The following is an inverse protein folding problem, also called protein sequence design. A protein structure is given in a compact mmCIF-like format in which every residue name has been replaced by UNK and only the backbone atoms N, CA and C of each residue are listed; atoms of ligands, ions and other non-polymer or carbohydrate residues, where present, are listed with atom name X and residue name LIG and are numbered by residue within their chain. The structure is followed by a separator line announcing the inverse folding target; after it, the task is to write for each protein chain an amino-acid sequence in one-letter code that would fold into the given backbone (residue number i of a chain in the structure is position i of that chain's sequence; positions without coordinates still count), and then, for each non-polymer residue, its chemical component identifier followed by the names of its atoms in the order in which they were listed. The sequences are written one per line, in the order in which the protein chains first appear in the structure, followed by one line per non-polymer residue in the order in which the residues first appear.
data_IF_842429895183
#
_entry.id   IF_842429895183
#
_cell.length_a   1.000
_cell.length_b   1.000
_cell.length_c   1.000
_cell.angle_alpha   90.00
_cell.angle_beta   90.00
_cell.angle_gamma   90.00
#
_symmetry.space_group_name_H-M   'P 1'
#
loop_
_entity.id
_entity.type
_entity.pdbx_description
1 polymer ?
#
# COMPACT_ATOMS: atom_id res chain seq x y z
N UNK A 1 -73.38 8.84 50.53
CA UNK A 1 -74.14 9.70 51.28
C UNK A 1 -73.45 11.19 51.55
N UNK A 2 -74.29 12.10 52.01
CA UNK A 2 -73.09 13.41 51.95
C UNK A 2 -72.42 14.40 50.58
N UNK A 3 -73.14 14.95 49.72
CA UNK A 3 -73.55 15.98 50.47
C UNK A 3 -72.38 17.05 51.19
N UNK A 4 -72.03 18.13 50.89
CA UNK A 4 -72.25 19.77 50.16
C UNK A 4 -71.28 20.41 50.36
N UNK A 5 -70.72 21.40 49.77
CA UNK A 5 -71.51 22.36 49.03
C UNK A 5 -70.59 23.81 49.18
N UNK A 6 -71.14 24.67 48.00
CA UNK A 6 -70.58 26.22 48.32
C UNK A 6 -69.25 26.31 47.11
N UNK A 7 -69.65 27.29 46.20
CA UNK A 7 -70.53 28.35 45.58
C UNK A 7 -69.04 29.48 45.64
N UNK A 8 -68.90 30.46 45.33
CA UNK A 8 -69.79 31.47 44.02
C UNK A 8 -68.30 32.70 43.76
N UNK A 9 -68.54 32.99 42.51
CA UNK A 9 -68.45 34.04 41.86
C UNK A 9 -66.70 34.71 42.61
N UNK A 10 -66.42 35.58 41.73
CA UNK A 10 -66.24 36.90 40.45
C UNK A 10 -65.63 37.19 39.79
N UNK A 11 -66.29 38.16 38.80
CA UNK A 11 -65.11 38.87 38.11
C UNK A 11 -64.29 38.42 36.74
N UNK A 12 -65.28 38.84 35.33
CA UNK A 12 -65.02 39.82 34.63
C UNK A 12 -63.32 40.45 34.25
N UNK A 13 -63.19 40.01 33.22
CA UNK A 13 -63.12 40.59 31.72
C UNK A 13 -61.92 41.72 31.88
N UNK A 14 -60.86 41.66 31.78
CA UNK A 14 -60.10 42.89 30.72
C UNK A 14 -59.33 42.66 29.42
N UNK A 15 -60.04 42.78 28.53
CA UNK A 15 -58.97 42.64 27.19
C UNK A 15 -57.43 42.77 26.94
N UNK A 16 -57.40 42.21 26.19
CA UNK A 16 -57.17 42.72 25.15
C UNK A 16 -55.70 43.69 24.74
N UNK A 17 -54.11 43.45 25.48
CA UNK A 17 -53.42 44.31 24.73
C UNK A 17 -51.79 43.48 24.73
N UNK A 18 -51.94 41.94 24.83
CA UNK A 18 -50.53 41.93 25.09
C UNK A 18 -50.30 40.30 24.04
N UNK A 19 -50.44 40.29 23.03
CA UNK A 19 -50.47 39.66 21.74
C UNK A 19 -49.88 40.00 20.65
N UNK A 20 -48.80 40.92 20.57
CA UNK A 20 -48.01 41.77 19.30
C UNK A 20 -47.00 42.68 19.73
N UNK A 21 -46.00 42.69 21.01
CA UNK A 21 -44.99 42.24 20.86
C UNK A 21 -44.02 41.59 21.14
N UNK A 22 -44.63 40.22 20.79
CA UNK A 22 -43.50 38.99 21.39
C UNK A 22 -42.99 38.03 19.94
N UNK A 23 -43.66 38.16 18.69
CA UNK A 23 -43.31 37.69 17.83
C UNK A 23 -42.08 38.83 16.78
N UNK A 24 -41.71 39.66 17.30
CA UNK A 24 -40.75 40.40 16.21
C UNK A 24 -39.20 40.71 16.86
N UNK A 25 -39.28 39.61 17.93
CA UNK A 25 -38.04 39.58 18.23
C UNK A 25 -36.87 38.70 18.16
N UNK A 26 -38.03 37.38 18.07
CA UNK A 26 -37.29 36.05 17.44
C UNK A 26 -37.30 35.53 16.03
N UNK A 27 -36.51 36.90 15.23
CA UNK A 27 -36.60 36.77 13.96
C UNK A 27 -35.34 37.08 13.47
N UNK A 28 -34.51 38.29 14.19
CA UNK A 28 -32.98 39.16 13.47
C UNK A 28 -32.20 38.38 14.53
N UNK A 29 -32.15 36.88 15.23
CA UNK A 29 -31.01 36.18 15.67
C UNK A 29 -30.35 35.30 15.06
N UNK A 30 -30.39 34.91 14.60
CA UNK A 30 -30.17 33.88 13.48
C UNK A 30 -29.99 34.11 12.43
N UNK A 31 -29.05 35.02 11.76
CA UNK A 31 -28.45 34.92 10.56
C UNK A 31 -26.67 35.51 11.20
N UNK A 32 -25.92 35.09 12.03
CA UNK A 32 -24.55 35.12 11.46
C UNK A 32 -24.52 33.84 10.74
N UNK A 33 -25.14 34.02 9.84
CA UNK A 33 -23.73 33.23 8.31
C UNK A 33 -22.44 33.49 8.59
N UNK A 34 -21.46 32.28 9.26
CA UNK A 34 -20.30 32.67 8.97
C UNK A 34 -20.29 32.67 7.38
N UNK A 35 -20.56 33.72 6.85
CA UNK A 35 -19.59 33.64 4.93
C UNK A 35 -18.44 34.36 5.79
N UNK A 36 -17.96 32.76 4.87
CA UNK A 36 -16.27 32.70 4.70
C UNK A 36 -16.67 33.86 3.46
N UNK A 37 -15.78 34.81 3.61
CA UNK A 37 -15.65 35.74 2.39
C UNK A 37 -14.75 35.28 2.08
N UNK A 38 -15.48 33.80 0.82
CA UNK A 38 -14.18 33.27 -0.02
C UNK A 38 -13.44 34.63 -0.78
N UNK A 39 -12.27 34.39 -0.55
CA UNK A 39 -11.22 35.31 -1.01
C UNK A 39 -11.52 34.41 -2.39
N UNK A 40 -11.30 35.20 -3.81
CA UNK A 40 -11.52 34.85 -5.16
C UNK A 40 -10.15 34.30 -5.40
N UNK A 41 -9.70 33.60 -4.89
CA UNK A 41 -7.87 33.16 -5.09
C UNK A 41 -8.51 31.49 -5.34
N UNK A 42 -9.55 30.87 -4.80
CA UNK A 42 -9.59 29.22 -5.45
C UNK A 42 -9.48 28.98 -6.90
N UNK A 43 -9.39 30.35 -7.81
CA UNK A 43 -10.32 29.74 -9.75
C UNK A 43 -8.98 28.90 -9.80
N UNK A 44 -7.77 28.96 -9.61
CA UNK A 44 -6.45 28.47 -10.47
C UNK A 44 -6.05 27.07 -10.14
N UNK A 45 -6.41 26.61 -8.98
CA UNK A 45 -5.79 25.56 -8.58
C UNK A 45 -6.78 24.13 -8.73
N UNK A 46 -8.50 24.75 -8.35
CA UNK A 46 -9.32 23.75 -8.69
C UNK A 46 -10.56 24.66 -9.47
N UNK A 47 -10.26 23.49 -11.09
CA UNK A 47 -10.86 23.93 -12.56
C UNK A 47 -12.19 22.85 -12.81
N UNK A 48 -13.32 23.54 -13.21
CA UNK A 48 -14.35 22.62 -13.75
C UNK A 48 -14.45 22.87 -15.32
N UNK A 49 -13.54 21.78 -15.89
CA UNK A 49 -13.70 21.58 -17.21
C UNK A 49 -14.71 21.35 -18.66
N UNK A 50 -14.90 21.69 -19.28
CA UNK A 50 -16.07 21.09 -19.71
C UNK A 50 -15.79 19.62 -20.12
N UNK A 51 -17.32 18.73 -20.81
CA UNK A 51 -16.90 17.83 -21.24
C UNK A 51 -16.43 17.38 -22.44
N UNK A 52 -17.14 16.15 -23.62
CA UNK A 52 -17.32 16.60 -24.95
C UNK A 52 -18.38 17.88 -25.03
N UNK A 53 -17.99 18.13 -26.46
CA UNK A 53 -18.59 19.45 -27.02
C UNK A 53 -19.66 19.85 -27.21
N UNK A 54 -20.61 18.62 -26.81
CA UNK A 54 -22.30 18.72 -26.44
C UNK A 54 -22.59 18.09 -24.79
N UNK A 55 -22.04 17.88 -24.38
CA UNK A 55 -22.38 17.89 -23.04
C UNK A 55 -21.78 18.58 -21.83
N UNK A 56 -23.32 18.70 -21.27
CA UNK A 56 -23.08 19.63 -20.06
C UNK A 56 -22.74 19.26 -18.83
N UNK A 57 -22.13 18.34 -18.95
CA UNK A 57 -21.32 18.02 -17.32
C UNK A 57 -19.97 18.18 -17.48
N UNK A 58 -19.25 18.68 -16.26
CA UNK A 58 -18.21 19.18 -16.10
C UNK A 58 -17.40 18.37 -15.41
N UNK A 59 -15.47 17.96 -15.67
CA UNK A 59 -14.45 17.25 -15.00
C UNK A 59 -14.03 18.28 -13.85
N UNK A 60 -13.78 18.10 -12.60
CA UNK A 60 -13.23 18.65 -11.53
C UNK A 60 -12.22 18.16 -11.62
N UNK A 61 -10.71 19.65 -12.07
CA UNK A 61 -9.06 19.20 -12.29
C UNK A 61 -8.83 19.82 -10.83
N UNK A 62 -7.96 19.23 -9.79
CA UNK A 62 -7.11 19.80 -8.79
C UNK A 62 -5.56 19.53 -9.26
N UNK A 63 -5.03 21.10 -9.69
CA UNK A 63 -3.65 21.18 -9.63
C UNK A 63 -2.82 22.07 -8.48
N UNK A 64 -1.70 21.96 -8.37
CA UNK A 64 -0.70 22.45 -8.00
C UNK A 64 0.34 23.45 -8.69
N UNK A 65 1.32 24.27 -7.97
CA UNK A 65 2.00 24.74 -8.65
C UNK A 65 3.47 24.04 -8.41
N UNK A 66 4.81 24.39 -9.43
CA UNK A 66 6.12 24.06 -8.88
C UNK A 66 6.46 25.33 -8.61
N UNK A 67 6.69 24.98 -6.70
CA UNK A 67 7.80 25.89 -6.14
C UNK A 67 8.82 25.37 -5.63
N UNK A 68 10.08 25.42 -6.30
CA UNK A 68 11.40 24.92 -5.96
C UNK A 68 11.34 25.35 -4.15
N UNK A 69 11.20 26.34 -3.89
CA UNK A 69 11.04 26.69 -2.63
C UNK A 69 10.48 26.76 -1.56
N UNK A 70 9.35 25.40 -1.95
CA UNK A 70 8.76 24.91 -0.75
C UNK A 70 9.06 24.45 0.27
N UNK A 71 8.71 24.65 1.72
CA UNK A 71 9.55 24.33 2.32
C UNK A 71 9.86 22.65 2.70
N UNK A 72 8.60 22.11 2.67
CA UNK A 72 8.77 20.69 2.99
C UNK A 72 9.19 19.80 2.02
N UNK A 73 9.98 20.49 0.47
CA UNK A 73 11.16 19.81 -0.43
C UNK A 73 12.66 19.76 0.89
N UNK A 74 12.56 20.23 2.14
CA UNK A 74 13.59 20.09 3.15
C UNK A 74 13.18 18.91 3.36
N UNK A 75 11.70 18.09 3.59
CA UNK A 75 11.50 16.92 4.21
C UNK A 75 11.67 15.93 3.22
N UNK A 76 12.46 14.64 3.56
CA UNK A 76 12.72 13.45 3.05
C UNK A 76 11.61 13.33 1.81
N UNK A 77 10.57 12.32 2.73
CA UNK A 77 9.75 12.29 2.09
C UNK A 77 9.11 12.80 0.91
N UNK A 78 8.85 14.07 0.52
CA UNK A 78 8.62 14.71 -0.08
C UNK A 78 9.78 14.91 -1.41
N UNK A 79 10.65 15.00 -1.18
CA UNK A 79 12.10 15.27 -1.79
C UNK A 79 11.88 14.10 -2.95
N UNK A 80 12.30 13.42 -1.65
CA UNK A 80 13.26 11.85 -2.28
C UNK A 80 12.50 11.59 -3.74
N UNK A 81 13.24 11.25 -4.88
CA UNK A 81 13.04 10.98 -6.13
C UNK A 81 12.10 11.65 -7.02
N UNK A 82 11.71 13.18 -6.53
CA UNK A 82 10.75 14.21 -7.42
C UNK A 82 12.79 15.24 -7.80
N UNK A 83 12.46 16.05 -8.96
CA UNK A 83 12.54 17.15 -9.21
C UNK A 83 11.77 18.60 -8.87
N UNK A 84 12.09 18.96 -7.70
CA UNK A 84 11.79 20.21 -7.36
C UNK A 84 11.63 21.42 -8.36
N UNK A 85 12.48 21.67 -9.14
CA UNK A 85 12.01 22.80 -10.37
C UNK A 85 11.13 22.05 -11.72
N UNK A 86 10.72 20.89 -11.67
CA UNK A 86 9.33 19.97 -12.50
C UNK A 86 8.74 19.83 -11.57
N UNK A 87 8.39 19.49 -10.39
CA UNK A 87 7.30 18.71 -9.83
C UNK A 87 6.53 19.88 -9.10
N UNK A 88 5.14 19.95 -9.11
CA UNK A 88 4.24 20.78 -8.61
C UNK A 88 4.93 19.96 -6.86
N UNK A 89 3.81 20.94 -6.57
CA UNK A 89 4.00 20.57 -4.71
C UNK A 89 2.22 19.31 -4.58
N UNK A 90 3.00 18.85 -3.46
CA UNK A 90 1.90 18.00 -2.87
C UNK A 90 0.38 18.55 -2.52
N UNK A 91 -0.62 18.33 -3.12
CA UNK A 91 -1.55 18.15 -2.74
C UNK A 91 -2.13 17.22 -1.90
N UNK A 92 -2.55 17.47 -0.50
CA UNK A 92 -3.26 16.97 0.53
C UNK A 92 -4.74 16.72 0.23
N UNK A 93 -5.16 15.95 1.06
CA UNK A 93 -6.95 15.56 1.33
C UNK A 93 -6.64 15.43 2.73
N UNK A 94 -6.97 15.88 3.61
CA UNK A 94 -7.16 16.19 5.05
C UNK A 94 -8.56 15.52 5.10
N UNK A 95 -8.86 14.66 5.09
CA UNK A 95 -10.16 13.59 5.19
C UNK A 95 -9.69 12.37 4.70
N UNK A 96 -11.18 11.40 4.61
CA UNK A 96 -11.18 10.30 4.01
C UNK A 96 -11.33 10.32 2.46
N UNK A 97 -10.71 9.95 1.73
CA UNK A 97 -11.10 9.33 0.46
C UNK A 97 -12.11 8.24 0.41
N UNK A 98 -12.87 8.47 -0.09
CA UNK A 98 -13.98 7.18 -0.23
C UNK A 98 -14.61 7.33 -1.46
N UNK A 99 -14.60 6.42 -2.39
CA UNK A 99 -15.08 6.75 -3.97
C UNK A 99 -15.60 4.89 -4.18
N UNK A 100 -16.59 5.06 -4.45
CA UNK A 100 -17.33 3.66 -5.38
C UNK A 100 -16.64 3.32 -7.08
N UNK A 101 -15.95 4.40 -7.50
CA UNK A 101 -15.08 4.28 -8.39
C UNK A 101 -13.61 4.27 -8.77
N UNK A 102 -12.81 3.39 -9.80
CA UNK A 102 -11.41 2.97 -9.98
C UNK A 102 -10.99 4.78 -9.51
N UNK A 103 -9.53 4.43 -8.91
CA UNK A 103 -9.09 5.53 -8.40
C UNK A 103 -7.76 5.05 -9.26
N UNK A 104 -7.23 6.14 -10.60
CA UNK A 104 -5.95 5.64 -11.62
C UNK A 104 -4.82 6.40 -11.25
N UNK A 105 -3.90 5.74 -11.57
CA UNK A 105 -2.80 6.33 -11.49
C UNK A 105 -1.78 6.04 -12.94
N UNK A 106 -1.69 7.10 -13.68
CA UNK A 106 -1.41 7.15 -14.80
C UNK A 106 -0.10 8.05 -15.06
N UNK A 107 0.79 7.96 -16.24
CA UNK A 107 2.14 8.37 -16.11
C UNK A 107 3.31 7.45 -16.13
N UNK A 108 3.70 7.86 -17.88
CA UNK A 108 5.58 7.53 -17.48
C UNK A 108 6.42 8.08 -17.33
N UNK A 109 7.81 7.68 -17.81
CA UNK A 109 9.18 8.10 -17.42
C UNK A 109 9.17 9.30 -18.39
N UNK A 110 8.39 9.52 -18.98
CA UNK A 110 8.19 11.29 -20.60
C UNK A 110 7.21 12.00 -19.85
N UNK A 111 6.43 11.47 -19.93
CA UNK A 111 5.10 12.60 -19.81
C UNK A 111 5.59 13.92 -18.66
N UNK A 112 4.83 14.99 -18.27
CA UNK A 112 4.75 16.14 -17.78
C UNK A 112 3.84 15.77 -16.28
N UNK A 113 4.70 16.08 -15.05
CA UNK A 113 4.38 15.71 -13.54
C UNK A 113 3.66 14.41 -13.34
N UNK A 114 4.70 13.51 -13.55
CA UNK A 114 4.71 11.51 -13.37
C UNK A 114 4.47 11.11 -11.81
N UNK A 115 4.01 10.26 -11.81
CA UNK A 115 4.32 9.09 -10.56
C UNK A 115 6.21 9.27 -10.95
N UNK A 116 6.36 9.23 -9.71
CA UNK A 116 7.84 8.94 -9.13
C UNK A 116 8.46 7.85 -9.80
N UNK A 117 9.53 8.12 -10.65
CA UNK A 117 10.50 7.73 -11.46
C UNK A 117 9.61 7.01 -12.55
N UNK A 118 8.33 7.06 -12.89
CA UNK A 118 7.71 6.66 -13.90
C UNK A 118 6.83 5.34 -13.52
N UNK A 119 7.41 4.49 -12.61
CA UNK A 119 6.69 2.93 -11.89
C UNK A 119 5.71 3.31 -10.69
N UNK A 120 6.13 4.34 -9.96
CA UNK A 120 5.50 3.89 -8.73
C UNK A 120 3.88 4.46 -8.76
N UNK A 121 3.12 3.35 -7.97
CA UNK A 121 1.78 3.43 -8.06
C UNK A 121 1.25 3.95 -6.54
N UNK A 122 1.53 3.52 -5.74
CA UNK A 122 1.30 3.94 -4.37
C UNK A 122 2.46 4.20 -3.66
N UNK A 123 2.37 4.71 -2.52
CA UNK A 123 3.29 4.68 -1.21
C UNK A 123 2.45 5.18 0.19
N UNK A 124 2.76 4.49 0.97
CA UNK A 124 2.08 4.69 2.14
C UNK A 124 3.20 4.55 3.63
N UNK A 125 3.23 5.40 4.34
CA UNK A 125 4.45 5.36 5.39
C UNK A 125 3.49 4.83 6.53
N UNK A 126 4.75 4.23 7.36
CA UNK A 126 4.25 3.90 8.51
C UNK A 126 4.66 4.97 9.73
N UNK A 127 3.73 4.62 11.13
CA UNK A 127 3.83 5.42 12.10
C UNK A 127 4.89 6.67 11.96
N UNK A 128 5.98 6.21 12.12
CA UNK A 128 7.42 6.53 12.42
C UNK A 128 7.93 7.54 10.81
N UNK A 129 7.31 7.50 9.64
CA UNK A 129 7.73 7.97 8.85
C UNK A 129 8.92 7.39 7.69
N UNK A 130 9.54 6.21 8.81
CA UNK A 130 10.86 5.79 7.75
C UNK A 130 10.40 4.76 7.42
N UNK A 131 9.97 3.43 7.49
CA UNK A 131 9.38 2.27 7.06
C UNK A 131 8.38 2.97 5.74
N UNK A 132 8.14 2.21 4.95
CA UNK A 132 7.27 2.49 3.81
C UNK A 132 6.49 1.41 3.06
N UNK A 133 5.15 1.10 2.89
CA UNK A 133 5.01 0.01 1.62
C UNK A 133 4.89 1.04 0.57
N UNK A 134 5.50 0.24 -0.83
CA UNK A 134 5.36 0.53 -2.03
C UNK A 134 5.11 -0.07 -3.04
N UNK A 135 4.33 0.36 -3.73
CA UNK A 135 3.76 -0.52 -5.22
C UNK A 135 4.34 0.07 -6.25
N UNK A 136 5.50 -0.95 -7.20
CA UNK A 136 5.59 -0.38 -8.39
C UNK A 136 4.59 -1.32 -10.02
N UNK A 137 5.01 -0.19 -10.52
CA UNK A 137 4.68 -1.25 -11.75
C UNK A 137 5.61 -0.99 -13.36
N UNK A 138 5.83 -2.47 -13.91
CA UNK A 138 6.91 -2.45 -15.04
C UNK A 138 8.32 -1.56 -14.56
N UNK A 139 8.79 -1.92 -13.41
CA UNK A 139 10.27 -1.32 -13.16
C UNK A 139 11.34 -2.25 -13.56
N UNK A 140 11.19 -3.55 -13.35
CA UNK A 140 11.80 -4.61 -14.08
C UNK A 140 11.03 -5.38 -14.67
N UNK A 141 11.94 -6.16 -15.42
CA UNK A 141 11.22 -7.32 -16.64
C UNK A 141 12.14 -9.06 -15.52
N UNK A 142 11.21 -9.73 -14.93
CA UNK A 142 11.62 -10.94 -15.00
C UNK A 142 10.99 -12.14 -15.54
N UNK A 143 12.00 -12.87 -16.15
CA UNK A 143 10.94 -14.47 -16.57
C UNK A 143 10.58 -14.21 -18.11
N UNK A 144 11.38 -13.25 -18.62
CA UNK A 144 10.44 -12.41 -20.65
C UNK A 144 9.27 -11.42 -19.53
N UNK A 145 8.99 -11.07 -18.17
CA UNK A 145 7.51 -10.54 -18.55
C UNK A 145 7.96 -9.30 -17.57
N UNK A 146 7.22 -7.96 -17.86
CA UNK A 146 7.41 -6.76 -16.87
C UNK A 146 6.76 -7.21 -15.35
N UNK A 147 7.02 -6.91 -14.58
CA UNK A 147 6.81 -7.52 -13.19
C UNK A 147 5.74 -5.80 -11.97
N UNK A 148 5.07 -6.19 -11.29
CA UNK A 148 3.93 -5.29 -10.85
C UNK A 148 4.75 -6.22 -9.17
N UNK A 149 5.33 -4.91 -8.63
CA UNK A 149 6.05 -5.13 -7.19
C UNK A 149 5.54 -4.22 -6.11
N UNK A 150 6.07 -5.34 -5.05
CA UNK A 150 5.37 -4.70 -3.86
C UNK A 150 6.11 -4.87 -3.05
N UNK A 151 6.72 -3.57 -2.13
CA UNK A 151 7.65 -3.74 -1.00
C UNK A 151 7.49 -3.38 -0.14
N UNK A 152 8.13 -3.68 1.26
CA UNK A 152 7.52 -3.06 2.93
C UNK A 152 9.02 -2.57 2.92
N UNK A 153 9.26 -1.64 2.75
CA UNK A 153 10.95 -1.29 3.13
C UNK A 153 10.88 -0.74 5.09
N UNK A 154 11.78 -1.41 5.33
CA UNK A 154 12.50 -0.94 6.58
C UNK A 154 13.05 0.21 6.97
N UNK A 155 13.95 0.63 7.62
CA UNK A 155 14.41 1.80 7.71
C UNK A 155 15.72 1.56 7.45
N UNK A 156 16.47 0.93 6.57
CA UNK A 156 17.65 0.75 6.45
C UNK A 156 17.73 1.10 4.33
N UNK A 157 18.48 1.90 3.62
CA UNK A 157 18.57 2.63 2.87
C UNK A 157 19.79 1.43 2.14
N UNK A 158 19.77 0.57 2.14
CA UNK A 158 20.49 -0.49 1.30
C UNK A 158 19.47 -1.54 0.52
N UNK A 159 19.71 -2.71 -0.26
CA UNK A 159 19.42 -4.04 -0.62
C UNK A 159 20.24 -4.91 0.13
N UNK A 160 20.14 -4.95 1.44
CA UNK A 160 20.32 -6.03 2.79
C UNK A 160 19.03 -6.35 2.72
N UNK A 161 18.97 -7.75 3.41
CA UNK A 161 17.61 -8.06 4.09
C UNK A 161 17.41 -7.42 5.29
N UNK A 162 17.75 -6.64 5.56
CA UNK A 162 17.01 -5.75 6.72
C UNK A 162 16.74 -4.25 6.52
N UNK A 163 16.77 -4.29 5.35
CA UNK A 163 15.96 -3.39 4.56
C UNK A 163 14.32 -3.69 4.27
N UNK A 164 13.89 -4.86 4.38
CA UNK A 164 12.70 -5.32 4.19
C UNK A 164 12.60 -5.60 5.56
N UNK A 165 11.05 -5.00 5.44
CA UNK A 165 10.03 -5.47 6.75
C UNK A 165 8.72 -7.04 5.92
N UNK A 166 8.41 -7.36 7.09
CA UNK A 166 7.25 -8.42 6.66
C UNK A 166 6.04 -8.04 6.08
N UNK A 167 5.63 -7.99 4.84
CA UNK A 167 4.18 -7.99 4.19
C UNK A 167 3.41 -9.34 4.26
N UNK A 168 2.17 -8.70 4.92
CA UNK A 168 1.94 -10.14 5.60
C UNK A 168 0.48 -10.61 4.58
N UNK A 169 0.13 -11.46 4.15
CA UNK A 169 -1.26 -11.42 3.00
C UNK A 169 -2.30 -12.46 4.17
N UNK A 170 -3.50 -11.89 4.39
CA UNK A 170 -4.71 -12.70 4.58
C UNK A 170 -5.16 -12.03 5.96
N UNK A 171 -4.79 -12.67 6.62
CA UNK A 171 -5.37 -12.10 8.92
C UNK A 171 -4.30 -11.26 9.03
N UNK A 172 -5.05 -10.12 10.08
CA UNK A 172 -4.32 -9.21 10.70
C UNK A 172 -4.02 -9.84 12.21
N UNK A 173 -4.53 -11.29 12.81
CA UNK A 173 -4.15 -11.83 13.54
C UNK A 173 -2.45 -12.46 13.70
N UNK A 174 -1.69 -12.28 14.45
CA UNK A 174 -0.54 -12.90 14.66
C UNK A 174 -0.47 -14.20 14.70
N UNK A 175 0.81 -14.75 13.94
CA UNK A 175 0.91 -16.22 13.52
C UNK A 175 -0.33 -16.60 12.58
N UNK A 176 -0.94 -15.82 11.75
CA UNK A 176 -2.02 -16.61 10.98
C UNK A 176 -1.32 -15.93 9.58
N UNK A 177 -2.20 -16.86 8.64
CA UNK A 177 -1.22 -16.55 7.34
C UNK A 177 -0.42 -16.37 6.90
N UNK A 178 0.48 -15.44 5.73
CA UNK A 178 1.46 -15.74 5.23
C UNK A 178 2.47 -14.63 5.30
N UNK A 179 3.78 -14.53 5.47
CA UNK A 179 4.66 -13.43 5.15
C UNK A 179 5.51 -13.80 4.22
N UNK A 180 5.45 -12.69 4.00
CA UNK A 180 7.19 -12.19 2.82
C UNK A 180 8.07 -11.10 3.12
N UNK A 181 8.91 -11.29 2.76
CA UNK A 181 9.90 -10.58 3.00
C UNK A 181 11.08 -10.60 2.05
N UNK A 182 11.91 -10.00 1.73
CA UNK A 182 12.84 -9.81 0.62
C UNK A 182 13.21 -11.53 -0.37
N UNK A 183 13.66 -11.75 0.93
CA UNK A 183 14.29 -13.67 0.32
C UNK A 183 13.38 -14.62 1.01
N UNK A 184 12.45 -13.97 1.65
CA UNK A 184 11.61 -14.92 2.66
C UNK A 184 10.52 -15.39 2.67
N UNK A 185 9.93 -16.32 2.53
CA UNK A 185 8.01 -16.42 2.55
C UNK A 185 7.66 -17.45 4.54
N UNK A 186 7.06 -16.90 5.22
CA UNK A 186 6.54 -17.96 6.37
C UNK A 186 5.20 -18.23 5.74
N UNK A 187 4.93 -19.81 6.10
CA UNK A 187 3.08 -20.07 5.93
C UNK A 187 3.17 -20.87 7.25
N UNK A 188 2.20 -19.40 8.04
CA UNK A 188 1.21 -20.01 9.23
C UNK A 188 -0.34 -20.85 8.49
N UNK A 189 -0.94 -20.78 7.58
CA UNK A 189 -1.64 -21.28 7.23
C UNK A 189 -1.60 -22.84 6.50
N UNK A 190 -2.20 -23.68 5.73
CA UNK A 190 -2.42 -24.86 5.17
C UNK A 190 -1.78 -24.22 3.45
N UNK A 191 -0.62 -24.89 3.17
CA UNK A 191 -0.49 -24.31 1.83
C UNK A 191 -0.64 -25.97 0.90
N UNK A 192 -2.17 -25.79 0.28
CA UNK A 192 -2.12 -26.94 -0.66
C UNK A 192 -1.67 -26.61 -2.07
N UNK A 193 -0.86 -27.14 -2.83
CA UNK A 193 -0.02 -26.96 -4.85
C UNK A 193 -1.00 -27.67 -4.84
N UNK A 194 -1.64 -27.64 -5.91
CA UNK A 194 -2.56 -28.20 -7.05
C UNK A 194 -2.22 -28.58 -8.12
N UNK A 195 -0.47 -28.20 -8.21
CA UNK A 195 -0.01 -28.68 -9.66
C UNK A 195 1.24 -29.07 -9.23
N UNK A 196 2.55 -28.88 -9.82
CA UNK A 196 3.88 -29.39 -9.62
C UNK A 196 4.47 -28.71 -8.80
N UNK A 197 5.31 -29.30 -7.47
CA UNK A 197 6.70 -28.51 -7.06
C UNK A 197 8.31 -28.62 -7.42
N UNK A 198 8.62 -28.09 -7.73
CA UNK A 198 10.03 -28.34 -8.17
C UNK A 198 10.69 -27.57 -6.94
N UNK A 199 11.69 -28.91 -6.54
CA UNK A 199 12.98 -28.43 -5.47
C UNK A 199 13.66 -27.25 -6.09
N UNK A 200 14.26 -26.26 -5.33
CA UNK A 200 15.78 -25.44 -5.83
C UNK A 200 16.87 -26.63 -6.52
N UNK A 201 16.90 -26.61 -7.94
CA UNK A 201 18.37 -27.34 -8.52
C UNK A 201 19.54 -26.56 -8.17
N UNK A 202 19.87 -27.13 -7.25
CA UNK A 202 21.19 -26.45 -6.69
C UNK A 202 22.83 -27.23 -7.01
N UNK A 203 23.43 -26.90 -7.74
CA UNK A 203 25.02 -27.33 -7.42
C UNK A 203 25.98 -26.26 -6.89
N UNK A 204 27.21 -26.64 -6.73
CA UNK A 204 28.30 -26.05 -6.50
C UNK A 204 28.28 -24.49 -6.74
N UNK A 205 27.92 -24.54 -8.31
CA UNK A 205 27.88 -23.29 -9.40
C UNK A 205 26.86 -22.35 -8.85
N UNK A 206 26.09 -22.45 -7.98
CA UNK A 206 24.90 -22.19 -7.45
C UNK A 206 25.27 -21.26 -6.27
N UNK A 207 26.27 -21.65 -5.38
CA UNK A 207 26.48 -21.09 -4.80
C UNK A 207 27.76 -20.34 -4.54
N UNK A 208 27.72 -18.87 -3.70
CA UNK A 208 28.35 -17.94 -3.16
C UNK A 208 28.65 -17.76 -1.55
N UNK A 209 29.64 -18.41 -1.13
CA UNK A 209 30.36 -18.01 0.12
C UNK A 209 30.38 -16.69 0.60
N UNK A 210 30.88 -15.98 -0.16
CA UNK A 210 31.39 -14.61 0.13
C UNK A 210 30.41 -13.59 -0.30
N UNK A 211 29.91 -12.64 0.63
CA UNK A 211 29.19 -11.72 0.51
C UNK A 211 29.90 -10.96 -0.91
N UNK A 212 29.40 -10.75 -2.31
CA UNK A 212 29.40 -9.79 -3.21
C UNK A 212 29.71 -8.64 -2.32
N UNK A 213 30.72 -7.60 -3.23
CA UNK A 213 31.18 -6.61 -2.92
C UNK A 213 30.06 -5.49 -3.40
N UNK A 214 29.84 -5.49 -4.09
CA UNK A 214 28.69 -4.82 -5.76
C UNK A 214 27.23 -4.87 -4.90
N UNK A 215 26.74 -3.73 -5.01
CA UNK A 215 25.39 -3.93 -4.99
C UNK A 215 24.85 -4.59 -5.70
N UNK A 216 23.42 -5.36 -5.00
CA UNK A 216 22.40 -6.09 -5.44
C UNK A 216 21.95 -5.80 -7.02
N UNK A 217 21.47 -4.90 -6.75
CA UNK A 217 20.90 -4.23 -7.94
C UNK A 217 21.57 -4.39 -9.15
N UNK A 218 22.85 -3.98 -9.21
CA UNK A 218 23.70 -4.47 -10.08
C UNK A 218 24.36 -5.74 -10.07
N UNK A 219 24.44 -7.08 -9.26
CA UNK A 219 24.92 -8.28 -9.04
C UNK A 219 24.06 -9.39 -8.62
N UNK A 220 22.78 -9.48 -9.08
CA UNK A 220 21.35 -9.64 -8.59
C UNK A 220 21.84 -11.20 -8.71
N UNK A 221 22.61 -11.85 -9.92
CA UNK A 221 22.49 -13.10 -10.01
C UNK A 221 23.52 -13.82 -8.71
N UNK A 222 24.66 -13.01 -9.01
CA UNK A 222 25.47 -13.80 -8.08
C UNK A 222 25.08 -13.41 -6.43
N UNK A 223 24.12 -12.56 -5.99
CA UNK A 223 23.74 -11.83 -5.02
C UNK A 223 22.13 -13.61 -4.35
N UNK A 224 21.61 -13.33 -5.57
CA UNK A 224 21.19 -14.81 -5.79
C UNK A 224 21.97 -16.28 -5.23
N UNK A 225 22.99 -16.25 -5.50
CA UNK A 225 23.96 -17.55 -4.91
C UNK A 225 24.33 -17.42 -3.92
N UNK A 226 24.50 -16.42 -3.45
CA UNK A 226 25.02 -16.26 -1.87
C UNK A 226 23.55 -16.63 -1.06
N UNK A 227 22.86 -15.64 -1.82
CA UNK A 227 21.04 -16.53 -0.54
C UNK A 227 20.73 -17.93 -0.68
N UNK A 228 21.07 -18.62 -1.45
CA UNK A 228 21.24 -20.27 -1.55
C UNK A 228 21.92 -20.65 -0.70
N UNK A 229 23.53 -20.13 -0.63
CA UNK A 229 24.56 -20.22 0.81
C UNK A 229 23.80 -20.11 1.84
N UNK A 230 23.41 -18.93 2.39
CA UNK A 230 22.63 -18.53 3.48
C UNK A 230 21.44 -19.75 3.74
N UNK A 231 20.66 -19.36 2.71
CA UNK A 231 19.29 -20.42 3.63
C UNK A 231 19.80 -21.78 3.10
N UNK A 232 20.38 -22.71 2.59
CA UNK A 232 21.00 -23.68 2.83
C UNK A 232 22.04 -24.47 4.61
N UNK A 233 22.96 -23.29 4.40
CA UNK A 233 23.73 -23.09 5.47
C UNK A 233 22.02 -23.02 7.33
N UNK A 234 21.53 -22.15 6.96
CA UNK A 234 20.93 -21.53 8.02
C UNK A 234 19.61 -22.48 8.46
N UNK A 235 19.64 -23.27 7.22
CA UNK A 235 18.01 -24.34 7.55
C UNK A 235 18.18 -25.15 8.73
N UNK A 236 17.00 -25.42 9.19
CA UNK A 236 16.75 -26.38 10.15
C UNK A 236 16.27 -27.60 9.18
N UNK A 237 15.95 -28.58 9.99
CA UNK A 237 15.20 -30.58 9.40
C UNK A 237 13.99 -29.98 8.79
N UNK A 238 14.66 -30.83 7.76
CA UNK A 238 12.78 -31.01 6.72
C UNK A 238 13.29 -29.73 6.04
N UNK A 239 14.39 -29.65 5.50
CA UNK A 239 14.98 -28.55 4.14
C UNK A 239 15.13 -29.35 3.27
N UNK A 240 14.83 -29.31 1.99
CA UNK A 240 15.14 -30.09 0.80
C UNK A 240 15.58 -29.49 -0.60
N UNK A 241 16.51 -29.75 -1.35
CA UNK A 241 16.50 -29.57 -2.26
C UNK A 241 17.02 -30.40 -3.32
N UNK A 242 17.11 -30.27 -4.55
CA UNK A 242 17.71 -31.20 -5.31
C UNK A 242 18.97 -30.81 -6.17
N UNK A 243 20.20 -31.88 -5.54
CA UNK A 243 21.86 -31.39 -6.16
C UNK A 243 22.05 -32.08 -7.27
N UNK A 244 21.82 -31.18 -8.33
CA UNK A 244 22.17 -30.81 -9.87
C UNK A 244 23.13 -31.74 -10.04
N UNK A 245 24.90 -31.71 -9.18
CA UNK A 245 26.19 -32.23 -9.55
C UNK A 245 25.56 -33.60 -8.89
N UNK A 246 24.90 -34.02 -8.77
CA UNK A 246 24.82 -35.44 -8.07
C UNK A 246 23.74 -36.15 -8.28
N UNK A 247 22.32 -35.57 -9.13
CA UNK A 247 21.52 -36.01 -9.33
C UNK A 247 20.71 -36.77 -8.20
N UNK A 248 20.65 -36.37 -6.75
CA UNK A 248 19.93 -37.03 -6.40
C UNK A 248 18.89 -35.69 -5.74
N UNK A 249 17.90 -36.35 -4.99
CA UNK A 249 17.12 -35.35 -3.99
C UNK A 249 17.76 -35.04 -2.04
N UNK A 250 18.09 -34.05 -1.94
CA UNK A 250 18.73 -34.22 -0.45
C UNK A 250 17.83 -33.65 0.53
N UNK A 251 17.90 -34.23 1.68
CA UNK A 251 17.11 -33.73 3.20
C UNK A 251 18.13 -33.46 3.85
N UNK A 252 17.36 -32.56 5.42
CA UNK A 252 18.04 -32.28 6.69
C UNK A 252 17.46 -33.34 7.72
N UNK A 253 18.07 -33.94 8.19
CA UNK A 253 17.68 -34.47 9.11
C UNK A 253 18.82 -34.36 10.31
N UNK A 254 18.59 -34.43 11.58
CA UNK A 254 18.94 -34.39 12.94
C UNK A 254 20.33 -33.31 12.25
N UNK A 255 20.12 -32.11 11.61
CA UNK A 255 21.12 -31.67 11.34
C UNK A 255 22.61 -31.73 10.31
N UNK A 256 22.47 -33.33 9.60
CA UNK A 256 23.10 -34.07 8.70
C UNK A 256 22.04 -33.50 7.45
N UNK A 257 22.80 -33.48 6.15
CA UNK A 257 22.23 -33.39 4.69
C UNK A 257 22.21 -35.26 4.74
N UNK A 258 21.01 -35.66 4.24
CA UNK A 258 20.79 -37.16 3.49
C UNK A 258 20.34 -37.08 2.34
N UNK A 259 20.63 -38.02 1.72
CA UNK A 259 19.48 -38.63 0.72
C UNK A 259 18.20 -39.41 0.85
N UNK A 260 17.55 -38.82 -0.06
CA UNK A 260 16.25 -39.21 -0.39
C UNK A 260 16.03 -40.56 -0.58
N UNK A 261 16.06 -41.55 -0.52
CA UNK A 261 16.21 -42.66 -1.46
C UNK A 261 14.43 -42.52 -2.54
N UNK A 262 14.44 -42.83 -3.96
CA UNK A 262 13.77 -42.54 -4.50
C UNK A 262 14.24 -44.25 -5.26
N UNK A 263 12.67 -44.84 -5.97
CA UNK A 263 13.15 -45.79 -6.85
C UNK A 263 12.34 -45.79 -8.31
N UNK A 264 13.10 -46.35 -9.15
CA UNK A 264 12.36 -46.16 -10.37
C UNK A 264 10.76 -46.38 -10.47
N UNK A 265 9.85 -45.49 -11.73
CA UNK A 265 9.14 -46.00 -11.85
C UNK A 265 8.71 -47.69 -12.29
N UNK A 266 7.54 -48.26 -11.66
CA UNK A 266 7.22 -49.81 -12.88
C UNK A 266 7.52 -49.30 -13.88
N UNK A 267 7.28 -50.54 -14.53
CA UNK A 267 7.91 -50.49 -16.07
C UNK A 267 7.01 -50.45 -16.73
N UNK A 268 5.44 -50.33 -16.34
CA UNK A 268 4.70 -50.40 -17.22
C UNK A 268 3.64 -48.81 -16.85
N UNK A 269 4.49 -48.12 -15.82
CA UNK A 269 4.24 -46.85 -16.01
C UNK A 269 5.17 -45.85 -16.75
N UNK A 270 4.71 -45.04 -17.44
CA UNK A 270 5.33 -44.25 -18.30
C UNK A 270 4.31 -42.49 -18.34
N UNK A 271 4.92 -41.68 -17.77
CA UNK A 271 4.56 -40.19 -18.71
C UNK A 271 4.84 -39.68 -20.15
N UNK A 272 3.77 -39.90 -20.80
CA UNK A 272 4.31 -39.38 -21.52
C UNK A 272 4.57 -37.63 -22.14
N UNK A 273 5.00 -37.06 -21.45
CA UNK A 273 5.43 -35.43 -21.69
C UNK A 273 7.05 -35.56 -21.00
#
# INVERSE_FOLDING_TARGET
MDSTGQSLMGQKISFLFYSLWFIGLLSAACTVSYGQTATTAASNYFRLLPGSEHSVFRRAVVSSDIDSTWGRWKERGYQFGFDPRLTPMYTTVDGILSTPYMVQVRGNEYERNKKRWGYHVFEGYARDDKSRITMLVNKHVEEGKPVAETYYYGTEYNHSEKAYNWFKIGSDVNQHSFMFSRDKAVFYGSLRLTNAFTLGNIGRSDLVEKQPEKDAEQNYEEDAKMVNFKELKGSGNGTMFYDKDRNIVVIKVDGKWMKIRVEPLPDDVQYPF
#
